data_IF_649506500670
#
_entry.id   IF_649506500670
#
_cell.length_a   1.000
_cell.length_b   1.000
_cell.length_c   1.000
_cell.angle_alpha   90.00
_cell.angle_beta   90.00
_cell.angle_gamma   90.00
#
_symmetry.space_group_name_H-M   'P 1'
#
loop_
_entity.id
_entity.type
_entity.pdbx_description
1 polymer ?
#
# COMPACT_ATOMS: atom_id res chain seq x y z
N UNK A 1 -7.85 -22.94 9.77
CA UNK A 1 -7.93 -21.52 10.89
C UNK A 1 -8.20 -20.30 9.59
N UNK A 2 -9.34 -20.26 9.61
CA UNK A 2 -9.95 -18.90 8.42
C UNK A 2 -9.47 -17.56 8.40
N UNK A 3 -8.38 -16.47 7.86
CA UNK A 3 -7.98 -15.52 7.71
C UNK A 3 -9.48 -14.90 7.66
N UNK A 4 -9.66 -14.31 7.91
CA UNK A 4 -11.03 -13.13 7.94
C UNK A 4 -10.63 -12.00 7.81
N UNK A 5 -9.81 -11.25 6.80
CA UNK A 5 -8.96 -9.74 6.53
C UNK A 5 -9.74 -9.14 4.83
N UNK A 6 -10.95 -9.13 5.09
CA UNK A 6 -12.23 -7.98 4.73
C UNK A 6 -11.59 -8.49 2.96
N UNK A 7 -11.12 -9.51 2.03
CA UNK A 7 -10.67 -10.12 1.26
C UNK A 7 -12.33 -10.81 0.90
N UNK A 8 -13.17 -10.04 0.34
CA UNK A 8 -14.57 -10.51 0.17
C UNK A 8 -14.14 -10.99 -1.05
N UNK A 9 -15.16 -12.30 -1.24
CA UNK A 9 -15.28 -13.79 -2.10
C UNK A 9 -14.82 -13.43 -3.43
N UNK A 10 -13.05 -13.79 -4.39
CA UNK A 10 -13.29 -12.93 -5.10
C UNK A 10 -14.50 -13.67 -6.31
N UNK A 11 -14.77 -12.80 -7.36
CA UNK A 11 -16.13 -12.64 -8.11
C UNK A 11 -15.64 -13.64 -9.24
N UNK A 12 -14.99 -13.94 -9.32
CA UNK A 12 -15.01 -15.32 -10.15
C UNK A 12 -15.79 -16.40 -9.20
N UNK A 13 -17.38 -16.25 -8.78
CA UNK A 13 -17.49 -17.23 -7.96
C UNK A 13 -17.37 -18.22 -8.52
N UNK A 14 -17.32 -19.60 -7.52
CA UNK A 14 -17.39 -20.85 -7.38
C UNK A 14 -16.49 -21.31 -8.57
N UNK A 15 -15.72 -20.84 -9.36
CA UNK A 15 -15.59 -21.21 -10.90
C UNK A 15 -14.15 -22.49 -10.35
N UNK A 16 -14.72 -23.45 -10.89
CA UNK A 16 -13.26 -24.51 -11.27
C UNK A 16 -12.19 -24.21 -11.88
N UNK A 17 -11.23 -24.18 -11.66
CA UNK A 17 -9.71 -23.95 -12.79
C UNK A 17 -9.99 -24.36 -14.09
N UNK A 18 -10.92 -25.47 -14.38
CA UNK A 18 -10.37 -25.86 -15.61
C UNK A 18 -11.87 -25.35 -16.55
N UNK A 19 -12.53 -24.30 -15.27
CA UNK A 19 -13.16 -23.60 -16.70
C UNK A 19 -12.79 -21.76 -16.84
N UNK A 20 -11.31 -21.74 -16.18
CA UNK A 20 -10.89 -20.30 -16.40
C UNK A 20 -10.32 -19.83 -17.79
N UNK A 21 -11.37 -19.28 -18.70
CA UNK A 21 -10.92 -19.20 -20.00
C UNK A 21 -9.97 -17.56 -20.18
N UNK A 22 -9.46 -17.34 -20.97
CA UNK A 22 -9.18 -15.33 -21.38
C UNK A 22 -9.98 -14.57 -21.03
N UNK A 23 -11.56 -15.01 -21.73
CA UNK A 23 -12.75 -13.83 -21.76
C UNK A 23 -13.46 -13.82 -20.60
N UNK A 24 -13.66 -15.37 -19.94
CA UNK A 24 -13.72 -15.03 -18.43
C UNK A 24 -12.71 -13.92 -16.96
N UNK A 25 -11.40 -14.49 -17.38
CA UNK A 25 -10.35 -13.48 -16.77
C UNK A 25 -10.50 -12.01 -17.36
N UNK A 26 -10.80 -11.62 -18.71
CA UNK A 26 -11.24 -10.49 -18.80
C UNK A 26 -12.12 -9.96 -18.32
N UNK A 27 -13.40 -10.41 -18.69
CA UNK A 27 -14.44 -10.07 -18.05
C UNK A 27 -14.60 -9.44 -16.53
N UNK A 28 -14.00 -10.50 -15.66
CA UNK A 28 -13.48 -10.12 -14.47
C UNK A 28 -12.93 -8.76 -13.89
N UNK A 29 -11.83 -8.82 -14.85
CA UNK A 29 -11.30 -7.60 -14.78
C UNK A 29 -11.56 -5.97 -15.32
N UNK A 30 -12.41 -6.30 -16.45
CA UNK A 30 -13.04 -4.93 -16.73
C UNK A 30 -14.49 -4.92 -15.74
N UNK A 31 -15.21 -5.70 -15.47
CA UNK A 31 -16.20 -5.19 -14.13
C UNK A 31 -15.36 -4.55 -13.32
N UNK A 32 -13.83 -5.41 -12.25
CA UNK A 32 -13.71 -4.67 -11.58
C UNK A 32 -12.79 -3.21 -11.76
N UNK A 33 -12.77 -3.04 -13.40
CA UNK A 33 -12.50 -1.55 -13.71
C UNK A 33 -13.67 -0.94 -13.70
N UNK A 34 -14.81 -1.13 -14.33
CA UNK A 34 -15.95 -0.28 -13.93
C UNK A 34 -16.07 0.05 -12.63
N UNK A 35 -16.54 -0.82 -11.52
CA UNK A 35 -17.15 -0.42 -10.42
C UNK A 35 -16.00 -0.07 -9.29
N UNK A 36 -14.62 -0.02 -9.53
CA UNK A 36 -13.35 0.39 -8.53
C UNK A 36 -12.26 1.25 -9.68
N UNK A 37 -11.29 1.46 -8.99
CA UNK A 37 -10.26 2.04 -9.69
C UNK A 37 -9.24 1.17 -10.51
N UNK A 38 -8.87 2.15 -11.95
CA UNK A 38 -7.59 1.14 -12.38
C UNK A 38 -6.59 0.36 -11.71
N UNK A 39 -6.28 0.82 -10.25
CA UNK A 39 -5.10 0.06 -9.54
C UNK A 39 -5.48 -1.33 -8.66
N UNK A 40 -6.90 -0.63 -8.75
CA UNK A 40 -7.72 -2.46 -8.04
C UNK A 40 -7.32 -3.29 -9.22
N UNK A 41 -8.26 -3.34 -10.27
CA UNK A 41 -7.84 -3.95 -11.47
C UNK A 41 -6.50 -4.62 -12.10
N UNK A 42 -5.36 -3.47 -11.65
CA UNK A 42 -4.03 -4.26 -11.77
C UNK A 42 -3.91 -5.34 -10.61
N UNK A 43 -3.88 -4.86 -9.30
CA UNK A 43 -4.30 -5.64 -8.75
C UNK A 43 -4.70 -7.30 -8.70
N UNK A 44 -5.71 -7.60 -8.95
CA UNK A 44 -6.87 -8.18 -9.35
C UNK A 44 -6.00 -9.10 -10.49
N UNK A 45 -5.18 -8.83 -11.32
CA UNK A 45 -4.71 -9.36 -12.61
C UNK A 45 -3.39 -9.86 -12.36
N UNK A 46 -2.62 -8.76 -11.19
CA UNK A 46 -1.40 -9.97 -10.70
C UNK A 46 -1.86 -10.74 -9.86
N UNK A 47 -2.63 -10.91 -8.86
CA UNK A 47 -2.77 -12.04 -8.40
C UNK A 47 -3.63 -13.04 -9.13
N UNK A 48 -4.27 -12.79 -9.94
CA UNK A 48 -5.07 -13.63 -11.26
C UNK A 48 -3.88 -14.39 -12.01
N UNK A 49 -2.98 -13.47 -12.29
CA UNK A 49 -2.04 -14.42 -13.12
C UNK A 49 -0.96 -14.95 -12.31
N UNK A 50 -0.79 -14.85 -11.23
CA UNK A 50 0.27 -15.56 -10.15
C UNK A 50 -0.74 -16.79 -9.48
N UNK A 51 -1.96 -16.84 -9.23
CA UNK A 51 -2.77 -17.80 -9.10
C UNK A 51 -2.69 -19.20 -10.21
N UNK A 52 -2.81 -18.45 -11.15
CA UNK A 52 -3.43 -19.31 -12.48
C UNK A 52 -1.64 -19.56 -13.21
N UNK A 53 -0.76 -18.63 -12.86
CA UNK A 53 0.96 -19.31 -13.17
C UNK A 53 1.66 -20.68 -11.90
N UNK A 54 0.75 -20.45 -10.56
CA UNK A 54 0.88 -21.39 -9.64
C UNK A 54 -0.01 -23.02 -10.25
N UNK A 55 -1.18 -22.51 -10.36
CA UNK A 55 -1.85 -23.73 -11.27
C UNK A 55 -1.43 -24.56 -12.22
N UNK A 56 -0.59 -23.67 -13.71
CA UNK A 56 0.33 -24.45 -14.44
C UNK A 56 1.47 -25.43 -14.21
N UNK A 57 2.07 -24.82 -12.65
CA UNK A 57 3.52 -25.65 -12.52
C UNK A 57 2.38 -26.62 -11.82
N UNK A 58 1.21 -26.68 -10.92
CA UNK A 58 0.61 -28.25 -10.54
C UNK A 58 -0.10 -28.93 -12.10
N UNK A 59 0.23 -28.87 -12.82
CA UNK A 59 -0.44 -29.37 -14.02
C UNK A 59 -2.22 -29.52 -13.99
N UNK A 60 -2.30 -28.45 -12.95
CA UNK A 60 -4.18 -28.20 -13.35
C UNK A 60 -4.23 -27.38 -13.96
N UNK A 61 -3.77 -26.25 -14.84
CA UNK A 61 -3.83 -26.11 -16.32
C UNK A 61 -2.82 -26.18 -17.11
N UNK A 62 -3.13 -25.87 -18.47
CA UNK A 62 -2.22 -26.09 -19.65
C UNK A 62 -1.22 -25.11 -19.62
N UNK A 63 -2.35 -23.88 -19.95
CA UNK A 63 -1.32 -22.38 -20.06
C UNK A 63 -2.22 -21.25 -18.90
N UNK A 64 -1.54 -20.21 -18.91
CA UNK A 64 -2.24 -19.04 -18.35
C UNK A 64 -3.19 -18.17 -19.05
N UNK A 65 -4.44 -18.02 -18.70
CA UNK A 65 -5.16 -17.37 -19.28
C UNK A 65 -5.13 -15.88 -19.32
N UNK A 66 -4.30 -15.34 -18.04
CA UNK A 66 -4.46 -13.85 -17.94
C UNK A 66 -3.35 -13.75 -18.91
N UNK A 67 -2.64 -13.92 -19.52
CA UNK A 67 -1.61 -13.79 -20.50
C UNK A 67 -1.65 -12.78 -21.55
N UNK A 68 -3.08 -13.19 -21.97
CA UNK A 68 -3.86 -12.67 -23.35
C UNK A 68 -4.82 -11.82 -22.93
N UNK A 69 -5.18 -11.47 -21.76
CA UNK A 69 -6.50 -10.59 -21.01
C UNK A 69 -5.62 -9.29 -21.63
N UNK A 70 -6.81 -8.09 -22.23
CA UNK A 70 -6.94 -6.73 -22.43
C UNK A 70 -5.89 -6.24 -21.21
N UNK A 71 -5.15 -5.43 -22.23
CA UNK A 71 -4.15 -4.08 -21.38
C UNK A 71 -5.24 -3.13 -20.62
N UNK A 72 -4.96 -3.12 -19.26
CA UNK A 72 -5.69 -2.10 -18.25
C UNK A 72 -4.77 -0.91 -18.57
N UNK A 73 -5.82 0.27 -18.80
CA UNK A 73 -5.46 1.66 -19.03
C UNK A 73 -4.62 1.93 -18.41
N UNK A 74 -3.68 3.04 -18.25
CA UNK A 74 -2.65 3.17 -17.30
C UNK A 74 -3.03 4.46 -16.53
N UNK A 75 -3.24 3.86 -15.55
CA UNK A 75 -2.94 5.10 -14.51
C UNK A 75 -1.97 6.82 -14.67
N UNK A 76 -2.22 7.70 -14.88
CA UNK A 76 -1.10 9.05 -14.94
C UNK A 76 -0.36 8.71 -13.42
N UNK A 77 0.92 8.60 -13.66
CA UNK A 77 1.52 8.75 -12.16
C UNK A 77 1.51 10.16 -11.55
N UNK A 78 0.97 10.19 -10.34
CA UNK A 78 0.59 11.62 -9.97
C UNK A 78 2.22 11.34 -8.98
N UNK A 79 3.20 12.57 -9.73
CA UNK A 79 4.06 12.76 -9.22
C UNK A 79 3.53 13.86 -8.19
N UNK A 80 3.85 13.96 -7.17
CA UNK A 80 3.91 14.77 -5.86
C UNK A 80 4.75 14.88 -5.20
N UNK A 81 6.02 15.40 -5.76
CA UNK A 81 6.46 15.91 -4.82
C UNK A 81 6.44 17.52 -4.41
N UNK A 82 6.64 17.66 -2.94
CA UNK A 82 6.45 18.57 -2.65
C UNK A 82 7.99 19.69 -2.66
N UNK A 83 7.69 20.83 -2.64
CA UNK A 83 8.48 21.73 -3.10
C UNK A 83 8.67 22.54 -2.06
N UNK A 84 10.19 23.32 -1.34
CA UNK A 84 10.18 23.90 -0.27
C UNK A 84 10.19 24.73 0.60
N UNK A 85 9.26 25.39 -0.86
CA UNK A 85 8.18 26.54 -0.01
C UNK A 85 6.96 25.91 0.61
N UNK A 86 5.93 24.92 -0.25
CA UNK A 86 5.17 23.88 0.01
C UNK A 86 5.51 23.24 1.45
N UNK A 87 6.59 23.09 1.94
CA UNK A 87 7.06 22.08 3.07
C UNK A 87 7.28 23.65 4.29
N UNK A 88 7.49 25.09 4.19
CA UNK A 88 7.36 25.67 5.40
C UNK A 88 6.03 26.35 5.16
N UNK A 89 5.30 26.31 4.14
CA UNK A 89 3.79 26.58 4.27
C UNK A 89 3.28 25.85 5.28
N UNK A 90 3.30 24.21 4.88
CA UNK A 90 2.87 23.14 6.01
C UNK A 90 3.14 23.61 7.24
N UNK A 91 4.78 23.56 7.62
CA UNK A 91 5.24 23.82 8.69
C UNK A 91 4.17 25.04 9.73
N UNK A 92 4.32 26.07 8.57
CA UNK A 92 3.55 26.72 9.36
C UNK A 92 2.14 27.08 9.77
N UNK A 93 1.36 26.07 8.83
CA UNK A 93 -0.23 25.77 9.43
C UNK A 93 0.02 24.77 10.32
N UNK A 94 1.04 23.69 10.64
CA UNK A 94 1.17 23.17 12.06
C UNK A 94 1.20 23.92 13.24
N UNK A 95 2.19 25.08 12.75
CA UNK A 95 2.30 26.11 14.06
C UNK A 95 0.84 26.54 15.07
N UNK A 96 -0.11 26.94 13.56
CA UNK A 96 -1.19 27.98 14.24
C UNK A 96 -2.24 27.09 14.14
N UNK A 97 -2.25 26.06 13.27
CA UNK A 97 -3.17 25.28 13.55
C UNK A 97 -3.22 24.70 15.47
N UNK A 98 -3.26 24.90 16.20
CA UNK A 98 -3.23 24.31 17.62
C UNK A 98 -4.76 23.96 17.55
N UNK A 99 -4.79 22.77 17.07
CA UNK A 99 -6.15 21.78 18.16
C UNK A 99 -6.71 22.05 18.80
N UNK A 100 -6.89 23.26 19.51
CA UNK A 100 -7.68 23.38 21.10
C UNK A 100 -9.39 22.42 20.56
N UNK A 101 -9.06 21.06 20.32
CA UNK A 101 -9.92 20.11 20.60
C UNK A 101 -9.94 19.86 21.65
N UNK A 102 -11.27 19.49 22.65
CA UNK A 102 -11.46 18.93 23.94
C UNK A 102 -11.56 17.85 23.67
N UNK A 103 -12.27 17.25 22.82
CA UNK A 103 -12.66 16.30 22.22
C UNK A 103 -11.62 15.27 21.22
N UNK A 104 -10.95 14.44 22.09
CA UNK A 104 -9.59 13.51 21.93
C UNK A 104 -8.97 12.98 23.25
N UNK A 105 -8.18 11.92 22.81
CA UNK A 105 -6.72 11.49 23.47
C UNK A 105 -5.75 12.94 22.54
N UNK A 106 -5.53 13.68 23.41
CA UNK A 106 -4.73 15.23 23.49
C UNK A 106 -3.28 14.24 22.21
N UNK A 107 -3.52 15.10 20.67
CA UNK A 107 -2.75 14.19 19.48
C UNK A 107 -1.57 15.54 20.09
N UNK A 108 -0.94 14.77 20.41
CA UNK A 108 0.54 15.45 20.46
C UNK A 108 1.08 15.80 19.28
N UNK A 109 0.65 17.46 18.83
CA UNK A 109 0.85 17.71 17.40
C UNK A 109 2.32 18.38 17.54
N UNK A 110 2.86 18.12 18.81
CA UNK A 110 4.68 18.11 18.78
C UNK A 110 5.00 16.80 17.93
N UNK A 111 4.93 16.14 18.38
CA UNK A 111 5.31 14.33 17.47
C UNK A 111 4.60 14.25 16.28
N UNK A 112 3.95 14.77 15.99
CA UNK A 112 3.21 15.09 14.42
C UNK A 112 3.90 15.91 13.58
N UNK A 113 4.71 17.07 14.05
CA UNK A 113 5.69 18.04 13.73
C UNK A 113 7.40 17.43 13.34
N UNK A 114 7.23 17.24 14.80
CA UNK A 114 9.00 16.35 14.71
C UNK A 114 8.89 14.55 13.77
N UNK A 115 7.56 14.15 13.50
CA UNK A 115 7.47 12.76 12.82
C UNK A 115 7.57 13.47 10.95
N UNK A 116 6.77 15.04 10.93
CA UNK A 116 6.97 15.01 9.39
C UNK A 116 8.59 15.36 8.97
N UNK A 117 9.27 16.29 10.08
CA UNK A 117 10.56 16.30 9.93
C UNK A 117 11.55 15.59 9.61
N UNK A 118 11.40 14.20 10.59
CA UNK A 118 12.16 13.43 10.73
C UNK A 118 12.17 12.77 9.33
N UNK A 119 10.58 12.34 8.81
CA UNK A 119 9.99 12.21 7.30
C UNK A 119 10.70 12.43 6.00
N UNK A 120 10.57 14.27 6.46
CA UNK A 120 11.51 14.99 5.05
C UNK A 120 13.12 14.65 4.97
N UNK A 121 13.71 14.68 6.66
CA UNK A 121 15.01 14.40 6.97
C UNK A 121 15.73 12.99 6.91
N UNK A 122 15.36 11.91 7.09
CA UNK A 122 15.35 10.87 6.85
C UNK A 122 15.71 10.06 5.82
N UNK A 123 13.76 10.41 4.88
CA UNK A 123 13.49 9.77 4.18
C UNK A 123 12.96 8.43 4.50
N UNK A 124 12.82 7.99 5.96
CA UNK A 124 11.72 6.66 6.21
C UNK A 124 10.32 6.76 5.63
N UNK A 125 10.06 5.95 5.63
CA UNK A 125 8.53 5.30 5.37
C UNK A 125 8.01 5.31 6.78
N UNK A 126 6.46 6.31 6.48
CA UNK A 126 5.67 6.61 7.58
C UNK A 126 5.47 5.28 8.93
N UNK A 127 5.66 4.02 8.55
CA UNK A 127 5.64 3.10 9.58
C UNK A 127 6.28 2.48 10.14
N UNK A 128 7.56 2.95 9.32
CA UNK A 128 9.43 2.66 10.43
C UNK A 128 9.29 4.18 10.90
N UNK A 129 9.22 5.30 10.65
CA UNK A 129 9.02 6.65 11.41
C UNK A 129 7.99 6.51 12.82
N UNK A 130 7.19 6.38 12.17
CA UNK A 130 6.07 5.60 13.57
C UNK A 130 6.47 4.95 14.94
N UNK A 131 7.13 4.00 14.33
CA UNK A 131 7.88 2.82 14.97
C UNK A 131 9.26 2.84 16.05
N UNK A 132 9.67 4.20 15.47
CA UNK A 132 11.55 4.61 16.43
C UNK A 132 11.11 4.96 17.68
N UNK A 133 11.76 4.13 18.17
CA UNK A 133 12.30 4.15 19.63
C UNK A 133 13.31 4.46 20.04
N UNK A 134 13.33 4.88 21.39
CA UNK A 134 14.83 5.86 21.80
C UNK A 134 16.00 4.49 21.70
N UNK A 135 16.09 3.13 21.45
CA UNK A 135 16.44 2.28 21.43
C UNK A 135 17.14 2.24 19.86
N UNK A 136 16.47 2.90 19.32
CA UNK A 136 16.80 3.07 17.68
C UNK A 136 17.74 4.07 17.03
N UNK A 137 17.62 5.37 18.23
CA UNK A 137 18.81 6.54 17.71
C UNK A 137 20.15 6.32 18.21
N UNK A 138 21.18 6.53 17.64
CA UNK A 138 22.55 6.72 18.95
C UNK A 138 22.93 8.22 18.51
N UNK A 139 22.44 8.95 19.38
CA UNK A 139 22.57 10.54 19.31
C UNK A 139 24.04 10.51 20.08
N UNK A 140 24.54 10.07 20.37
CA UNK A 140 26.39 9.65 21.21
C UNK A 140 27.35 9.87 20.09
N UNK A 141 27.17 9.62 18.81
CA UNK A 141 27.81 9.88 17.06
C UNK A 141 27.56 11.02 16.60
N UNK A 142 28.65 11.88 15.88
CA UNK A 142 28.69 12.65 15.20
C UNK A 142 28.80 12.59 13.58
N UNK A 143 27.70 12.66 12.48
CA UNK A 143 26.91 12.70 12.69
C UNK A 143 25.73 11.95 13.77
N UNK A 144 24.28 11.99 14.25
CA UNK A 144 24.13 11.52 15.39
C UNK A 144 23.07 9.90 14.19
N UNK A 145 23.21 9.09 14.07
CA UNK A 145 22.45 8.23 13.62
C UNK A 145 21.21 7.65 13.97
N UNK A 146 20.45 6.66 13.27
CA UNK A 146 18.87 6.04 13.82
C UNK A 146 19.55 4.34 12.48
N UNK A 147 19.18 3.87 13.29
CA UNK A 147 19.51 2.39 12.90
C UNK A 147 17.68 1.73 12.52
N UNK A 148 17.58 1.69 11.42
CA UNK A 148 15.98 1.05 11.15
C UNK A 148 15.97 -0.62 11.35
N UNK A 149 15.65 -1.08 12.13
CA UNK A 149 15.87 -2.70 11.91
C UNK A 149 13.90 -2.94 11.28
N UNK A 150 13.92 -3.34 9.90
CA UNK A 150 12.79 -3.63 8.90
C UNK A 150 12.30 -4.76 10.07
N UNK A 151 11.20 -4.43 10.53
CA UNK A 151 10.22 -5.56 10.64
C UNK A 151 9.04 -5.43 10.09
N UNK A 152 8.82 -6.67 9.40
CA UNK A 152 7.54 -6.36 8.23
C UNK A 152 6.39 -7.25 9.33
N UNK A 153 5.17 -6.09 9.56
CA UNK A 153 4.64 -6.75 10.06
C UNK A 153 3.40 -7.69 9.10
N UNK A 154 3.77 -8.71 9.14
CA UNK A 154 2.43 -9.29 7.70
C UNK A 154 1.06 -9.13 8.90
N UNK A 155 0.11 -8.30 8.21
CA UNK A 155 -1.43 -8.42 8.39
C UNK A 155 -1.79 -9.58 8.29
N UNK A 156 -1.20 -10.50 8.83
CA UNK A 156 -2.29 -11.67 9.21
C UNK A 156 -3.29 -12.03 9.85
N UNK A 157 -4.51 -11.77 9.21
CA UNK A 157 -5.65 -11.74 10.07
C UNK A 157 -7.06 -12.53 9.37
#
# INVERSE_FOLDING_TARGET
MAVTGAYRAPRCGGVRLEHLTVGRCDRILQRILEEKKTSNARRARAVLSLVCGYAVRDDALMQNPVWDVQNLPVSPRKESALTPAQITAIRGRMQVGRFNRDDGHRPNYRALIDGIDTLIGTSLRVGECIRLGRCDEDMRTLPPTLIVSGRIVSNEA
#
